data_IF_264824324288
#
_entry.id   IF_264824324288
#
_cell.length_a   1.000
_cell.length_b   1.000
_cell.length_c   1.000
_cell.angle_alpha   90.00
_cell.angle_beta   90.00
_cell.angle_gamma   90.00
#
_symmetry.space_group_name_H-M   'P 1'
#
loop_
_entity.id
_entity.type
_entity.pdbx_description
1 polymer ?
#
# COMPACT_ATOMS: atom_id res chain seq x y z
N UNK A 1 18.77 -20.56 -38.13
CA UNK A 1 19.06 -19.30 -37.91
C UNK A 1 18.08 -18.40 -37.94
N UNK A 2 17.86 -18.17 -36.30
CA UNK A 2 16.54 -17.02 -36.22
C UNK A 2 17.07 -16.36 -34.86
N UNK A 3 16.80 -15.07 -34.73
CA UNK A 3 17.69 -13.71 -34.09
C UNK A 3 17.07 -13.60 -32.78
N UNK A 4 17.61 -13.27 -31.56
CA UNK A 4 17.48 -12.89 -30.18
C UNK A 4 17.26 -11.74 -30.77
N UNK A 5 16.67 -10.65 -30.46
CA UNK A 5 15.70 -9.60 -30.42
C UNK A 5 16.02 -9.39 -28.80
N UNK A 6 17.14 -9.12 -28.41
CA UNK A 6 17.15 -8.21 -26.83
C UNK A 6 16.88 -7.14 -26.82
N UNK A 7 14.91 -6.78 -25.91
CA UNK A 7 14.68 -5.77 -25.97
C UNK A 7 14.64 -5.35 -23.99
N UNK A 8 15.83 -5.02 -24.24
CA UNK A 8 16.22 -5.18 -22.58
C UNK A 8 15.19 -3.99 -22.09
N UNK A 9 14.07 -3.92 -21.44
CA UNK A 9 13.47 -3.17 -20.63
C UNK A 9 13.85 -2.81 -19.08
N UNK A 10 14.77 -1.90 -18.67
CA UNK A 10 15.39 -1.28 -16.87
C UNK A 10 14.09 -0.60 -16.57
N UNK A 11 13.09 -0.82 -15.84
CA UNK A 11 12.53 -0.21 -15.42
C UNK A 11 13.42 0.07 -14.15
N UNK A 12 13.93 1.26 -14.28
CA UNK A 12 13.86 2.20 -12.63
C UNK A 12 13.22 2.42 -12.17
N UNK A 13 12.44 1.80 -10.98
CA UNK A 13 11.53 2.07 -10.03
C UNK A 13 11.78 3.07 -9.05
N UNK A 14 12.01 4.13 -8.96
CA UNK A 14 12.36 4.89 -7.99
C UNK A 14 11.45 5.03 -7.13
N UNK A 15 11.59 4.22 -6.15
CA UNK A 15 10.15 4.44 -5.24
C UNK A 15 10.05 5.71 -3.97
N UNK A 16 9.89 6.67 -4.32
CA UNK A 16 9.41 7.51 -3.08
C UNK A 16 8.19 7.10 -2.38
N UNK A 17 7.50 6.15 -1.28
CA UNK A 17 6.51 6.05 -0.72
C UNK A 17 6.03 7.12 0.12
N UNK A 18 5.10 7.97 -0.45
CA UNK A 18 4.69 8.92 -0.23
C UNK A 18 2.95 8.39 0.14
N UNK A 19 2.49 7.48 0.96
CA UNK A 19 0.76 7.30 0.78
C UNK A 19 0.48 7.85 1.19
N UNK A 20 -0.27 9.06 0.40
CA UNK A 20 -1.19 9.92 0.50
C UNK A 20 -2.33 9.29 -0.31
N UNK A 21 -3.69 8.87 0.33
CA UNK A 21 -4.56 7.67 -0.07
C UNK A 21 -5.19 8.92 -1.64
N UNK A 22 -4.81 9.15 -2.70
CA UNK A 22 -5.83 9.91 -3.46
C UNK A 22 -6.62 8.14 -3.61
N UNK A 23 -7.70 8.17 -3.72
CA UNK A 23 -8.35 7.57 -4.32
C UNK A 23 -9.21 8.48 -5.89
N UNK A 24 -7.92 8.05 -6.45
CA UNK A 24 -8.16 8.46 -7.77
C UNK A 24 -9.85 7.38 -8.63
N UNK A 25 -10.75 8.13 -8.54
CA UNK A 25 -12.03 7.19 -8.88
C UNK A 25 -11.87 6.76 -10.32
N UNK A 26 -11.13 5.80 -10.58
CA UNK A 26 -10.87 5.34 -11.81
C UNK A 26 -12.31 4.81 -12.69
N UNK A 27 -12.43 6.08 -14.03
CA UNK A 27 -13.64 5.90 -14.46
C UNK A 27 -13.35 4.02 -15.22
N UNK A 28 -14.75 3.63 -15.28
CA UNK A 28 -14.79 2.17 -15.69
C UNK A 28 -14.35 1.99 -16.97
N UNK A 29 -14.30 3.43 -17.92
CA UNK A 29 -14.14 3.07 -19.05
C UNK A 29 -12.38 3.45 -19.25
N UNK A 30 -11.66 4.14 -18.05
CA UNK A 30 -10.02 3.92 -17.97
C UNK A 30 -8.96 2.50 -17.81
N UNK A 31 -10.09 1.38 -17.35
CA UNK A 31 -9.52 0.52 -17.34
C UNK A 31 -9.35 -0.39 -18.30
N UNK A 32 -8.75 -0.95 -19.00
CA UNK A 32 -9.00 -1.93 -20.26
C UNK A 32 -8.86 -3.39 -19.05
N UNK A 33 -9.80 -4.33 -18.92
CA UNK A 33 -9.54 -5.38 -18.76
C UNK A 33 -9.36 -6.53 -19.39
N UNK A 34 -8.85 -5.81 -20.67
CA UNK A 34 -8.43 -6.96 -21.76
C UNK A 34 -7.46 -7.37 -21.60
N UNK A 35 -6.93 -8.61 -21.16
CA UNK A 35 -5.52 -9.57 -21.02
C UNK A 35 -5.43 -9.82 -22.60
N UNK A 36 -4.05 -10.10 -22.80
CA UNK A 36 -3.49 -9.84 -24.06
C UNK A 36 -3.14 -11.27 -23.98
N UNK A 37 -2.88 -11.97 -22.83
CA UNK A 37 -2.56 -13.47 -22.62
C UNK A 37 -3.51 -14.41 -22.54
N UNK A 38 -3.28 -15.37 -23.35
CA UNK A 38 -4.00 -16.55 -22.87
C UNK A 38 -4.04 -17.56 -22.02
N UNK A 39 -5.55 -17.92 -21.45
CA UNK A 39 -5.64 -18.96 -20.47
C UNK A 39 -4.09 -19.79 -19.94
N UNK A 40 -3.93 -20.22 -21.28
CA UNK A 40 -2.55 -21.40 -21.56
C UNK A 40 -1.15 -20.34 -20.48
N UNK A 41 -1.10 -19.73 -20.81
CA UNK A 41 -0.08 -18.52 -20.60
C UNK A 41 -0.13 -17.89 -19.67
N UNK A 42 -1.42 -17.65 -18.75
CA UNK A 42 -1.53 -16.94 -17.38
C UNK A 42 -1.27 -17.98 -16.42
N UNK A 43 -1.82 -19.41 -16.28
CA UNK A 43 -1.64 -20.79 -15.91
C UNK A 43 0.05 -21.15 -15.83
N UNK A 44 0.72 -20.69 -16.78
CA UNK A 44 2.07 -20.75 -16.89
C UNK A 44 2.98 -19.93 -16.42
N UNK A 45 2.50 -18.98 -16.78
CA UNK A 45 3.59 -17.72 -15.18
C UNK A 45 3.09 -17.80 -14.10
N UNK A 46 1.96 -17.62 -13.80
CA UNK A 46 1.43 -18.50 -12.29
C UNK A 46 1.95 -19.55 -11.46
N UNK A 47 2.78 -20.71 -11.90
CA UNK A 47 3.15 -21.68 -12.29
C UNK A 47 4.80 -21.25 -11.95
N UNK A 48 5.35 -20.47 -12.63
CA UNK A 48 6.46 -20.05 -12.97
C UNK A 48 6.89 -19.08 -11.47
N UNK A 49 5.51 -17.99 -11.22
CA UNK A 49 5.69 -17.71 -10.35
C UNK A 49 5.68 -18.08 -8.84
N UNK A 50 4.80 -18.95 -8.72
CA UNK A 50 4.64 -19.45 -7.67
C UNK A 50 6.11 -20.21 -7.76
N UNK A 51 6.87 -21.57 -8.41
CA UNK A 51 8.15 -21.92 -8.10
C UNK A 51 9.07 -21.07 -7.94
N UNK A 52 8.77 -20.36 -8.07
CA UNK A 52 10.04 -18.79 -7.76
C UNK A 52 9.80 -18.37 -6.38
N UNK A 53 8.94 -18.95 -6.06
CA UNK A 53 8.67 -18.12 -4.44
C UNK A 53 8.07 -16.57 -4.60
N UNK A 54 7.68 -16.10 -5.32
CA UNK A 54 7.26 -14.98 -5.72
C UNK A 54 5.58 -14.77 -5.85
N UNK A 55 4.91 -15.84 -5.09
CA UNK A 55 3.84 -15.39 -4.51
C UNK A 55 3.37 -16.03 -3.36
N UNK A 56 2.82 -15.22 -2.37
CA UNK A 56 2.72 -15.20 -0.94
C UNK A 56 1.93 -16.35 -0.63
N UNK A 57 1.49 -17.26 -0.34
CA UNK A 57 0.76 -18.06 0.29
C UNK A 57 0.13 -17.97 1.81
N UNK A 58 -1.40 -17.68 1.63
CA UNK A 58 -2.28 -17.75 2.73
C UNK A 58 -1.83 -16.25 3.30
N UNK A 59 -2.42 -15.97 4.72
CA UNK A 59 -2.92 -14.77 5.70
C UNK A 59 -1.18 -14.21 5.83
N UNK A 60 -0.31 -14.89 5.35
CA UNK A 60 1.29 -14.67 5.83
C UNK A 60 1.62 -13.33 5.54
N UNK A 61 1.18 -12.05 5.30
CA UNK A 61 1.33 -11.61 5.26
C UNK A 61 0.78 -10.44 6.81
N UNK A 62 0.79 -11.10 7.76
CA UNK A 62 1.28 -10.47 8.95
C UNK A 62 1.87 -9.59 9.16
N UNK A 63 1.65 -8.25 8.79
CA UNK A 63 2.38 -6.92 9.24
C UNK A 63 2.96 -7.29 10.40
N UNK A 64 4.18 -7.29 10.84
CA UNK A 64 4.99 -7.44 11.70
C UNK A 64 4.91 -6.63 12.71
N UNK A 65 4.22 -6.90 14.19
CA UNK A 65 4.16 -5.82 15.16
C UNK A 65 4.79 -4.57 14.90
N UNK A 66 6.20 -4.57 14.86
CA UNK A 66 6.76 -3.17 14.61
C UNK A 66 6.37 -2.41 12.93
N UNK A 67 5.43 -3.08 12.52
CA UNK A 67 4.91 -2.38 11.12
C UNK A 67 3.45 -1.94 11.41
N UNK A 68 2.81 -2.29 12.50
CA UNK A 68 1.44 -1.59 12.82
C UNK A 68 1.61 -0.86 13.89
N UNK A 69 3.07 -0.75 15.09
CA UNK A 69 2.69 -0.23 16.03
C UNK A 69 3.14 1.39 16.08
N UNK A 70 2.24 1.77 15.67
CA UNK A 70 1.65 3.68 16.24
C UNK A 70 2.26 3.93 17.55
N UNK A 71 3.63 4.55 17.76
CA UNK A 71 4.11 4.97 18.91
C UNK A 71 3.91 6.36 18.83
N UNK A 72 3.08 7.23 20.01
CA UNK A 72 3.05 8.08 20.22
C UNK A 72 4.58 9.22 20.81
N UNK A 73 4.68 10.05 20.11
CA UNK A 73 6.18 10.97 20.52
C UNK A 73 6.06 11.64 21.54
N UNK A 74 4.68 12.05 22.48
CA UNK A 74 4.19 12.71 23.17
C UNK A 74 4.04 11.70 24.39
N UNK A 75 4.88 12.35 25.34
CA UNK A 75 4.51 12.08 26.97
C UNK A 75 3.12 12.13 27.24
N UNK A 76 2.86 11.62 28.39
CA UNK A 76 1.54 11.69 29.12
C UNK A 76 1.41 13.08 29.57
N UNK A 77 2.21 13.55 30.08
CA UNK A 77 2.26 15.17 30.89
C UNK A 77 2.08 15.90 29.71
N UNK A 78 2.42 15.64 28.39
CA UNK A 78 2.81 16.80 27.39
C UNK A 78 0.94 16.55 26.99
N UNK A 79 0.64 15.46 26.74
CA UNK A 79 -0.78 15.23 26.05
C UNK A 79 -1.68 16.18 27.29
N UNK A 80 -1.18 15.83 28.41
CA UNK A 80 -2.37 16.55 29.68
C UNK A 80 -2.27 18.06 29.77
N UNK A 81 -1.35 18.54 29.63
CA UNK A 81 -0.97 19.76 29.01
C UNK A 81 -2.06 20.72 28.02
N UNK A 82 -1.80 19.92 26.40
CA UNK A 82 -2.17 20.25 25.37
C UNK A 82 -3.77 19.97 25.69
N UNK A 83 -4.40 19.42 26.09
CA UNK A 83 -5.52 19.00 26.81
C UNK A 83 -6.24 20.48 27.45
N UNK A 84 -5.99 20.73 28.40
CA UNK A 84 -6.18 21.74 29.41
C UNK A 84 -5.82 22.96 28.49
N UNK A 85 -5.04 23.10 28.13
CA UNK A 85 -4.90 24.21 27.04
C UNK A 85 -6.12 24.31 25.81
N UNK A 86 -6.42 23.51 25.28
CA UNK A 86 -7.14 23.47 24.49
C UNK A 86 -9.07 23.32 25.03
N UNK A 87 -8.72 22.94 26.40
CA UNK A 87 -10.20 23.25 26.99
C UNK A 87 -10.42 25.05 27.68
N UNK A 88 -9.54 25.29 27.84
CA UNK A 88 -9.28 26.80 28.14
C UNK A 88 -9.47 27.43 27.68
N UNK A 89 -8.88 27.31 26.21
CA UNK A 89 -9.53 28.14 24.75
C UNK A 89 -10.29 27.42 23.88
N UNK A 90 -11.67 26.99 25.25
CA UNK A 90 -12.93 26.23 24.33
C UNK A 90 -12.80 25.65 23.27
N UNK A 91 -11.35 25.42 22.59
CA UNK A 91 -11.56 24.05 21.48
C UNK A 91 -11.82 22.81 21.82
N UNK A 92 -12.12 22.54 22.73
CA UNK A 92 -12.85 21.15 23.02
C UNK A 92 -14.48 20.97 23.24
N UNK A 93 -15.22 20.35 22.22
CA UNK A 93 -16.70 20.55 22.02
C UNK A 93 -17.25 20.13 23.01
N UNK A 94 -17.83 20.30 24.51
CA UNK A 94 -18.47 19.29 25.29
C UNK A 94 -19.72 19.48 24.72
N UNK A 95 -20.12 18.60 23.95
CA UNK A 95 -21.74 17.42 23.94
C UNK A 95 -22.63 17.62 25.19
N UNK A 96 -23.43 18.36 24.95
CA UNK A 96 -24.52 18.28 25.94
C UNK A 96 -24.96 16.90 25.39
N UNK A 97 -25.49 16.37 25.79
CA UNK A 97 -26.36 15.07 26.11
C UNK A 97 -27.57 15.23 26.61
#
# INVERSE_FOLDING_TARGET
>A
MFAIRTMGVVIALSATAAFAGDQTLLRADEVSLQSSLTRAEVIADYQAARAAGRIAEGDGNVLRPDETQVRSTLTREAVIADFQAARAAGQIPSGDQ
#
